data_IF_525252937854
#
_entry.id   IF_525252937854
#
_cell.length_a   1.000
_cell.length_b   1.000
_cell.length_c   1.000
_cell.angle_alpha   90.00
_cell.angle_beta   90.00
_cell.angle_gamma   90.00
#
_symmetry.space_group_name_H-M   'P 1'
#
loop_
_entity.id
_entity.type
_entity.pdbx_description
1 polymer ?
#
# COMPACT_ATOMS: atom_id res chain seq x y z
N UNK A 1 18.27 17.30 3.53
CA UNK A 1 18.51 16.48 3.89
C UNK A 1 19.71 15.72 3.62
N UNK A 2 20.58 15.00 4.48
CA UNK A 2 22.07 14.09 3.98
C UNK A 2 21.67 13.09 2.82
N UNK A 3 20.10 12.59 2.54
CA UNK A 3 19.85 11.65 1.82
C UNK A 3 18.71 11.86 0.53
N UNK A 4 18.96 11.11 -0.27
CA UNK A 4 17.75 11.10 -0.88
C UNK A 4 17.57 9.63 -1.06
N UNK A 5 15.85 9.39 -1.32
CA UNK A 5 15.43 8.42 -1.75
C UNK A 5 15.31 7.30 -3.48
N UNK A 6 15.44 6.57 -3.67
CA UNK A 6 15.22 6.45 -5.26
C UNK A 6 14.46 4.61 -5.38
N UNK A 7 13.96 4.50 -6.05
CA UNK A 7 13.17 3.58 -6.18
C UNK A 7 13.76 3.39 -7.46
N UNK A 8 14.32 1.88 -7.72
CA UNK A 8 14.87 0.86 -8.57
C UNK A 8 14.84 -0.56 -8.80
N UNK A 9 15.44 -1.33 -9.34
CA UNK A 9 15.07 -3.08 -9.43
C UNK A 9 15.66 -3.31 -8.25
N UNK A 10 15.19 -4.24 -7.37
CA UNK A 10 15.76 -4.75 -6.10
C UNK A 10 17.10 -5.87 -6.14
N UNK A 11 17.96 -5.54 -5.52
CA UNK A 11 19.36 -6.99 -5.81
C UNK A 11 18.90 -7.69 -4.82
N UNK A 12 17.73 -8.45 -4.21
CA UNK A 12 17.22 -9.43 -3.79
C UNK A 12 17.03 -10.35 -4.85
N UNK A 13 18.12 -11.65 -4.51
CA UNK A 13 18.07 -12.49 -5.60
C UNK A 13 16.80 -13.33 -5.59
N UNK A 14 15.56 -12.98 -5.83
CA UNK A 14 14.38 -13.75 -5.91
C UNK A 14 13.45 -12.88 -6.90
N UNK A 15 12.86 -14.12 -7.98
CA UNK A 15 12.39 -13.90 -9.19
C UNK A 15 10.74 -12.55 -8.59
N UNK A 16 10.04 -12.51 -8.05
CA UNK A 16 9.10 -11.60 -7.05
C UNK A 16 9.97 -10.21 -6.46
N UNK A 17 11.31 -10.26 -6.43
CA UNK A 17 11.78 -9.04 -5.50
C UNK A 17 11.30 -7.68 -6.11
N UNK A 18 10.93 -7.86 -7.51
CA UNK A 18 10.52 -6.41 -8.51
C UNK A 18 11.33 -5.12 -7.94
N UNK A 19 10.83 -4.41 -7.59
CA UNK A 19 11.34 -2.83 -7.06
C UNK A 19 11.69 -2.56 -5.39
N UNK A 20 12.87 -2.11 -5.11
CA UNK A 20 13.14 -1.40 -4.09
C UNK A 20 13.66 -0.44 -3.46
N UNK A 21 13.75 0.31 -2.76
CA UNK A 21 13.90 1.24 -1.93
C UNK A 21 15.46 1.55 -1.31
N UNK A 22 16.22 2.53 -1.68
CA UNK A 22 17.29 2.77 -2.11
C UNK A 22 17.50 4.41 -1.42
N UNK A 23 18.29 4.04 -0.27
CA UNK A 23 19.03 5.83 0.57
C UNK A 23 20.28 6.27 -0.73
N UNK A 24 20.47 7.53 -0.87
CA UNK A 24 21.68 8.07 -1.79
C UNK A 24 22.27 8.93 -0.59
N UNK A 25 22.92 8.86 0.25
CA UNK A 25 24.08 9.26 1.28
C UNK A 25 23.70 8.93 2.53
N UNK A 26 23.89 9.89 3.57
CA UNK A 26 23.62 9.56 4.57
C UNK A 26 22.39 9.66 5.40
N UNK A 27 21.45 8.67 6.71
CA UNK A 27 20.63 8.90 7.66
C UNK A 27 21.11 8.72 8.98
N UNK A 28 21.19 9.26 9.62
CA UNK A 28 21.11 8.86 10.78
C UNK A 28 20.23 7.90 11.81
N UNK A 29 20.89 7.02 12.85
CA UNK A 29 19.96 6.04 13.37
C UNK A 29 19.03 6.82 14.10
N UNK A 30 17.28 7.04 13.86
CA UNK A 30 16.36 7.37 14.59
C UNK A 30 15.55 7.94 13.38
N UNK A 31 16.60 8.20 12.12
CA UNK A 31 15.63 8.92 10.92
C UNK A 31 14.52 8.49 10.38
N UNK A 32 13.70 8.96 10.33
CA UNK A 32 11.93 8.90 9.90
C UNK A 32 12.88 8.87 8.08
N UNK A 33 12.81 7.61 7.40
CA UNK A 33 13.15 7.88 5.87
C UNK A 33 12.17 7.88 5.18
N UNK A 34 10.94 7.11 5.32
CA UNK A 34 9.75 6.77 4.28
C UNK A 34 8.31 7.00 5.10
N UNK A 35 7.40 7.22 4.47
CA UNK A 35 6.10 7.06 4.96
C UNK A 35 5.02 5.80 3.97
N UNK A 36 4.27 5.01 4.85
CA UNK A 36 3.71 3.86 4.28
C UNK A 36 2.42 4.76 4.02
N UNK A 37 1.93 5.50 2.79
CA UNK A 37 0.59 5.73 2.39
C UNK A 37 -0.28 4.96 1.76
N UNK A 38 -1.76 4.59 1.75
CA UNK A 38 -2.98 4.04 1.47
C UNK A 38 -3.94 4.25 2.16
N UNK A 39 -4.52 3.86 1.20
CA UNK A 39 -6.02 3.64 1.82
C UNK A 39 -6.11 2.72 3.27
N UNK A 40 -7.12 3.09 4.17
CA UNK A 40 -7.15 2.69 5.61
C UNK A 40 -8.67 2.04 5.70
N UNK A 41 -8.60 1.04 5.93
CA UNK A 41 -9.33 0.20 6.67
C UNK A 41 -9.84 -0.56 7.35
N UNK A 42 -10.25 0.01 8.23
CA UNK A 42 -10.84 -0.80 9.85
C UNK A 42 -11.60 -2.19 9.78
N UNK A 43 -11.32 -3.13 10.41
CA UNK A 43 -11.81 -4.53 10.52
C UNK A 43 -13.46 -4.71 9.80
N UNK A 44 -14.30 -3.28 10.40
CA UNK A 44 -15.90 -3.33 9.70
C UNK A 44 -15.81 -3.01 8.41
N UNK A 45 -14.79 -2.85 7.55
CA UNK A 45 -14.86 -2.25 6.00
C UNK A 45 -14.09 -3.49 5.24
N UNK A 46 -13.36 -4.34 5.99
CA UNK A 46 -12.66 -4.86 5.07
C UNK A 46 -13.30 -6.03 3.35
N UNK A 47 -14.53 -5.97 3.75
CA UNK A 47 -15.25 -6.25 2.50
C UNK A 47 -15.29 -5.53 1.39
N UNK A 48 -14.79 -4.08 1.38
CA UNK A 48 -14.21 -3.01 0.49
C UNK A 48 -12.82 -2.86 -0.06
N UNK A 49 -11.88 -3.72 0.12
CA UNK A 49 -10.91 -4.23 0.16
C UNK A 49 -10.60 -4.90 -0.98
N UNK A 50 -10.39 -4.01 -2.24
CA UNK A 50 -10.38 -4.58 -3.49
C UNK A 50 -9.91 -6.03 -3.48
N UNK A 51 -10.34 -6.98 -4.15
CA UNK A 51 -9.92 -8.42 -4.07
C UNK A 51 -10.68 -9.48 -2.89
N UNK A 52 -10.92 -8.50 -1.79
CA UNK A 52 -11.93 -9.95 -0.23
C UNK A 52 -12.89 -10.64 -1.05
N UNK A 53 -12.82 -11.74 -0.60
CA UNK A 53 -11.50 -11.83 0.26
C UNK A 53 -9.93 -12.29 0.53
N UNK A 54 -9.95 -12.27 -0.81
CA UNK A 54 -8.13 -12.80 -1.56
C UNK A 54 -7.64 -11.50 -2.14
N UNK A 55 -7.61 -10.86 -0.56
CA UNK A 55 -7.35 -9.50 -0.89
C UNK A 55 -5.90 -9.26 -1.24
N UNK A 56 -4.79 -10.34 -0.76
CA UNK A 56 -3.20 -10.11 -0.95
C UNK A 56 -3.15 -11.00 -2.57
N UNK A 57 -3.99 -11.73 -2.98
CA UNK A 57 -3.42 -12.06 -3.86
C UNK A 57 -3.16 -11.80 -5.28
N UNK A 58 -3.54 -10.77 -5.59
CA UNK A 58 -3.36 -9.33 -6.45
C UNK A 58 -2.18 -8.14 -5.99
N UNK A 59 -2.02 -7.68 -4.90
CA UNK A 59 -1.59 -6.92 -3.93
C UNK A 59 -0.91 -7.07 -3.02
N UNK A 60 0.59 -6.93 -3.23
CA UNK A 60 1.81 -6.94 -2.08
C UNK A 60 1.65 -5.62 -1.46
N UNK A 61 1.03 -4.82 -1.10
CA UNK A 61 1.12 -3.54 -0.45
C UNK A 61 -0.07 -3.50 0.01
N UNK A 62 0.05 -4.30 1.08
CA UNK A 62 -1.14 -4.17 1.96
C UNK A 62 0.13 -4.73 3.48
N UNK A 63 -0.35 -3.66 4.26
CA UNK A 63 -0.09 -3.77 5.65
C UNK A 63 -0.74 -3.79 6.71
N UNK A 64 -0.98 -4.62 7.85
CA UNK A 64 -1.74 -4.57 8.50
C UNK A 64 -1.02 -4.01 10.06
N UNK A 65 -2.43 -3.42 10.98
CA UNK A 65 -1.72 -2.83 12.47
C UNK A 65 -1.50 -3.81 13.31
N UNK A 66 -1.30 -3.34 14.77
CA UNK A 66 -2.17 -4.32 15.50
C UNK A 66 -3.24 -4.06 16.06
N UNK A 67 -4.71 -3.68 15.43
CA UNK A 67 -5.90 -3.31 15.77
C UNK A 67 -6.63 -3.89 14.76
N UNK A 68 -5.95 -4.52 13.57
CA UNK A 68 -6.53 -5.16 12.45
C UNK A 68 -6.96 -4.12 11.68
N UNK A 69 -6.58 -2.73 11.67
CA UNK A 69 -6.69 -2.03 10.86
C UNK A 69 -5.54 -2.24 9.47
N UNK A 70 -6.08 -2.50 7.92
CA UNK A 70 -5.34 -2.94 7.20
C UNK A 70 -4.90 -1.32 6.40
N UNK A 71 -3.80 -0.87 5.91
CA UNK A 71 -3.41 -0.04 4.69
C UNK A 71 -3.15 -0.31 3.52
N UNK A 72 -3.88 0.24 2.19
CA UNK A 72 -3.64 -0.31 1.40
C UNK A 72 -2.51 0.67 0.37
N UNK A 73 -1.28 0.31 0.21
CA UNK A 73 -0.47 1.36 -0.69
C UNK A 73 -0.45 1.55 -2.52
N UNK A 74 -1.11 0.43 -2.56
CA UNK A 74 -1.00 0.15 -4.39
C UNK A 74 -1.54 1.45 -4.98
N UNK A 75 -2.66 1.92 -4.44
CA UNK A 75 -3.28 3.11 -5.38
C UNK A 75 -2.06 4.47 -5.26
N UNK A 76 -1.10 4.41 -4.05
CA UNK A 76 -0.45 5.24 -4.33
C UNK A 76 1.01 5.37 -5.25
N UNK A 77 1.09 4.17 -5.87
CA UNK A 77 1.96 3.52 -6.54
C UNK A 77 3.59 4.29 -6.24
N UNK A 78 4.27 4.80 -7.36
CA UNK A 78 5.36 5.53 -6.97
C UNK A 78 5.42 6.88 -7.00
N UNK A 79 4.23 7.33 -6.27
CA UNK A 79 3.81 8.87 -6.09
C UNK A 79 3.95 9.01 -7.18
N UNK A 80 3.81 10.90 -7.64
CA UNK A 80 3.37 11.74 -8.82
C UNK A 80 3.88 13.15 -8.39
N UNK A 81 3.71 13.70 -9.59
CA UNK A 81 3.92 15.18 -9.40
C UNK A 81 2.52 15.82 -9.38
N UNK A 82 1.48 15.42 -9.33
CA UNK A 82 0.02 15.83 -9.53
C UNK A 82 -0.83 15.11 -8.21
N UNK A 83 -1.63 15.91 -8.05
CA UNK A 83 -3.06 15.61 -7.46
C UNK A 83 -3.66 14.84 -8.28
N UNK A 84 -4.34 13.24 -8.03
CA UNK A 84 -4.68 12.67 -9.00
C UNK A 84 -6.52 12.39 -8.32
N UNK A 85 -7.51 12.21 -9.05
CA UNK A 85 -8.87 11.78 -8.85
C UNK A 85 -9.05 10.51 -8.65
N UNK A 86 -9.17 9.93 -7.43
CA UNK A 86 -9.57 8.22 -7.38
C UNK A 86 -11.05 8.14 -7.02
N UNK A 87 -11.59 7.20 -8.01
CA UNK A 87 -12.41 6.23 -7.97
C UNK A 87 -12.87 5.78 -6.98
N UNK A 88 -12.03 4.88 -6.59
CA UNK A 88 -12.18 4.06 -5.27
C UNK A 88 -11.76 2.67 -5.50
N UNK A 89 -11.60 2.83 -6.60
CA UNK A 89 -11.21 1.59 -7.60
C UNK A 89 -10.14 1.36 -7.64
N UNK A 90 -8.62 0.68 -6.98
CA UNK A 90 -7.52 0.20 -7.52
C UNK A 90 -7.42 -1.02 -8.05
N UNK A 91 -7.87 -1.78 -9.08
CA UNK A 91 -7.40 -3.04 -9.23
C UNK A 91 -6.84 -2.76 -10.87
N UNK A 92 -5.41 -3.54 -10.37
CA UNK A 92 -4.59 -3.15 -11.30
C UNK A 92 -4.50 -3.98 -12.45
N UNK A 93 -4.87 -3.50 -14.01
CA UNK A 93 -4.53 -4.20 -14.77
C UNK A 93 -4.09 -5.99 -14.78
N UNK A 94 -4.56 -6.53 -14.51
CA UNK A 94 -3.95 -8.40 -14.59
C UNK A 94 -2.89 -8.08 -15.56
N UNK A 95 -1.27 -7.72 -15.50
CA UNK A 95 -0.21 -8.51 -15.47
C UNK A 95 0.21 -9.52 -15.03
N UNK A 96 -0.24 -10.37 -15.44
CA UNK A 96 -0.12 -12.22 -16.12
C UNK A 96 -1.45 -13.04 -15.52
N UNK A 97 -2.06 -13.60 -16.80
CA UNK A 97 -2.37 -14.70 -17.14
C UNK A 97 -1.72 -16.09 -16.37
N UNK A 98 -1.75 -16.19 -14.96
CA UNK A 98 -1.58 -17.54 -14.49
C UNK A 98 -2.80 -18.43 -14.91
N UNK A 99 -2.55 -19.41 -15.84
CA UNK A 99 -3.57 -20.24 -15.96
C UNK A 99 -3.78 -21.45 -14.62
N UNK A 100 -4.80 -21.27 -13.81
CA UNK A 100 -5.76 -21.72 -12.61
C UNK A 100 -6.36 -22.75 -13.42
N UNK A 101 -5.94 -23.82 -13.35
CA UNK A 101 -7.21 -24.80 -13.59
C UNK A 101 -7.81 -25.22 -12.11
N UNK A 102 -8.63 -25.00 -12.69
CA UNK A 102 -9.70 -25.00 -11.29
C UNK A 102 -11.07 -24.72 -11.16
N UNK A 103 -11.92 -25.37 -12.15
CA UNK A 103 -13.20 -24.44 -12.59
C UNK A 103 -14.32 -24.42 -11.08
N UNK A 104 -13.71 -24.97 -10.18
CA UNK A 104 -14.66 -25.07 -8.60
C UNK A 104 -14.83 -23.96 -8.06
N UNK A 105 -13.37 -23.26 -7.46
CA UNK A 105 -12.98 -22.45 -6.76
C UNK A 105 -13.35 -21.29 -7.86
N UNK A 106 -13.08 -21.17 -8.55
CA UNK A 106 -13.59 -19.41 -8.91
C UNK A 106 -15.27 -19.37 -9.31
N UNK A 107 -15.93 -20.14 -9.06
CA UNK A 107 -17.23 -19.64 -8.84
C UNK A 107 -17.33 -19.07 -7.36
N UNK A 108 -17.04 -19.68 -6.95
CA UNK A 108 -17.35 -19.09 -4.98
C UNK A 108 -17.02 -17.64 -5.37
N UNK A 109 -15.83 -17.62 -5.26
CA UNK A 109 -14.85 -16.37 -5.95
C UNK A 109 -15.44 -15.12 -6.30
N UNK A 110 -16.10 -15.61 -7.70
CA UNK A 110 -17.04 -14.58 -8.23
C UNK A 110 -18.40 -14.16 -7.83
N UNK A 111 -18.67 -14.83 -6.85
CA UNK A 111 -20.50 -14.51 -6.34
C UNK A 111 -19.51 -13.68 -4.73
N UNK A 112 -18.61 -13.71 -3.91
CA UNK A 112 -17.76 -13.13 -2.72
C UNK A 112 -16.94 -12.04 -3.39
N UNK A 113 -16.64 -12.18 -4.73
CA UNK A 113 -16.04 -10.68 -4.79
C UNK A 113 -17.16 -10.15 -6.33
N UNK A 114 -18.29 -10.26 -5.98
CA UNK A 114 -19.27 -9.20 -6.41
C UNK A 114 -19.38 -7.95 -5.33
N UNK A 115 -18.63 -6.58 -5.54
CA UNK A 115 -18.82 -5.40 -4.66
C UNK A 115 -20.43 -5.44 -4.32
N UNK A 116 -20.77 -5.61 -3.28
CA UNK A 116 -21.93 -5.15 -3.39
C UNK A 116 -22.49 -4.11 -4.21
N UNK A 117 -23.57 -3.53 -4.63
CA UNK A 117 -24.01 -2.67 -5.52
C UNK A 117 -23.71 -1.18 -4.51
N UNK A 118 -22.41 -0.83 -4.15
CA UNK A 118 -22.69 0.59 -3.78
C UNK A 118 -23.14 1.48 -3.94
N UNK A 119 -24.38 1.63 -3.93
CA UNK A 119 -25.18 2.66 -3.69
C UNK A 119 -24.09 3.85 -4.19
N UNK A 120 -23.83 4.42 -5.00
CA UNK A 120 -22.93 5.08 -5.74
C UNK A 120 -22.09 6.14 -4.41
N UNK A 121 -21.60 5.92 -3.22
CA UNK A 121 -21.37 6.70 -2.55
C UNK A 121 -21.21 7.94 -2.53
N UNK A 122 -21.97 9.12 -2.76
CA UNK A 122 -22.07 9.68 -3.88
C UNK A 122 -20.65 10.67 -4.58
N UNK A 123 -20.76 10.71 -5.81
CA UNK A 123 -20.02 11.90 -5.91
C UNK A 123 -18.58 12.31 -5.44
N UNK A 124 -17.94 12.31 -4.38
CA UNK A 124 -16.99 12.73 -4.01
C UNK A 124 -16.00 12.07 -4.57
N UNK A 125 -15.50 12.66 -5.75
CA UNK A 125 -14.33 12.20 -6.10
C UNK A 125 -12.83 12.76 -5.26
N UNK A 126 -12.42 11.72 -4.43
CA UNK A 126 -11.78 11.09 -3.54
C UNK A 126 -9.92 12.29 -4.20
N UNK A 127 -9.35 13.12 -3.48
CA UNK A 127 -8.01 13.09 -4.04
C UNK A 127 -6.87 12.81 -3.18
N UNK A 128 -6.52 12.06 -4.25
CA UNK A 128 -5.00 11.10 -3.94
C UNK A 128 -3.79 12.41 -4.30
N UNK A 129 -3.26 12.42 -3.00
CA UNK A 129 -2.01 13.75 -3.08
C UNK A 129 -0.91 12.83 -3.28
N UNK A 130 -0.08 12.12 -3.94
CA UNK A 130 0.98 12.24 -4.67
C UNK A 130 1.89 12.24 -4.97
N UNK A 131 2.12 13.65 -4.03
CA UNK A 131 3.30 14.99 -4.21
C UNK A 131 4.53 15.02 -2.67
N UNK A 132 4.20 13.48 -2.30
CA UNK A 132 5.01 13.42 -1.03
C UNK A 132 6.56 12.65 -1.44
N UNK A 133 7.74 13.50 -1.69
CA UNK A 133 8.93 13.03 -1.68
C UNK A 133 9.38 11.77 -0.56
N UNK A 134 8.36 11.31 0.42
CA UNK A 134 9.28 10.58 1.19
C UNK A 134 8.02 9.32 0.96
N UNK A 135 6.96 9.71 0.35
CA UNK A 135 5.63 7.91 0.08
C UNK A 135 6.18 6.96 -0.70
N UNK A 136 7.36 6.21 -0.25
CA UNK A 136 8.20 5.35 -0.97
C UNK A 136 7.44 3.82 0.08
N UNK A 137 7.59 3.99 1.27
CA UNK A 137 7.81 3.42 2.44
C UNK A 137 7.30 1.27 1.87
N UNK A 138 6.41 1.65 0.86
CA UNK A 138 5.57 0.44 0.05
C UNK A 138 6.84 -0.44 -0.73
N UNK A 139 7.98 0.25 -1.01
CA UNK A 139 9.39 -0.25 -1.63
C UNK A 139 10.26 -0.49 -0.72
N UNK A 140 9.94 -0.85 0.20
CA UNK A 140 10.88 -1.05 1.24
C UNK A 140 11.07 -2.73 1.23
N UNK A 141 12.59 -2.97 0.82
CA UNK A 141 12.59 -4.50 0.49
C UNK A 141 13.16 -4.98 1.87
N UNK A 142 12.89 -6.55 2.34
CA UNK A 142 13.82 -7.21 3.17
C UNK A 142 15.23 -7.16 2.53
N UNK A 143 16.14 -6.94 3.75
CA UNK A 143 17.61 -7.04 3.21
C UNK A 143 17.99 -8.12 2.34
N UNK A 144 18.77 -8.23 1.71
CA UNK A 144 19.48 -9.27 1.00
C UNK A 144 20.08 -10.50 2.45
N UNK A 145 19.79 -11.97 1.32
CA UNK A 145 20.42 -13.00 2.18
C UNK A 145 21.55 -12.33 2.67
N UNK A 146 21.89 -12.83 4.20
CA UNK A 146 23.21 -12.57 5.22
C UNK A 146 23.82 -11.09 5.95
N UNK A 147 22.35 -10.14 5.14
CA UNK A 147 22.21 -8.95 5.52
C UNK A 147 21.36 -8.56 6.76
N UNK A 148 21.91 -7.89 7.66
CA UNK A 148 20.91 -7.31 8.67
C UNK A 148 20.09 -6.22 8.19
N UNK A 149 18.73 -6.14 8.45
CA UNK A 149 17.62 -5.05 9.00
C UNK A 149 18.50 -4.05 8.91
N UNK A 150 18.41 -2.70 8.67
CA UNK A 150 18.76 -1.38 9.14
C UNK A 150 18.06 -0.29 8.66
N UNK A 151 16.54 -0.71 8.50
CA UNK A 151 15.24 -0.18 8.59
C UNK A 151 14.00 -0.57 9.40
N UNK A 152 13.91 0.09 10.22
CA UNK A 152 12.27 -0.72 10.97
C UNK A 152 11.37 0.34 10.79
N UNK A 153 9.63 -0.39 10.66
CA UNK A 153 8.77 0.14 10.41
C UNK A 153 8.13 0.80 11.56
N UNK A 154 8.24 1.77 11.82
CA UNK A 154 7.47 2.43 12.75
C UNK A 154 6.09 3.13 13.25
N UNK A 155 5.46 2.60 13.36
CA UNK A 155 3.97 2.82 13.65
C UNK A 155 3.78 4.31 14.41
N UNK A 156 3.53 5.35 13.22
CA UNK A 156 3.22 6.65 14.10
C UNK A 156 1.57 6.94 13.68
N UNK A 157 1.10 7.43 15.00
CA UNK A 157 -0.35 7.16 14.93
C UNK A 157 -0.82 9.00 15.96
N UNK A 158 -0.82 10.34 14.92
CA UNK A 158 -1.38 11.08 15.95
C UNK A 158 -2.70 10.95 16.15
N UNK A 159 -2.87 10.70 17.40
CA UNK A 159 -4.47 10.99 17.97
C UNK A 159 -5.10 12.45 17.27
N UNK A 160 -5.79 12.51 16.10
CA UNK A 160 -6.22 13.38 15.39
C UNK A 160 -7.73 14.26 16.26
N UNK A 161 -7.69 13.58 17.04
CA UNK A 161 -9.21 13.95 17.87
C UNK A 161 -9.01 14.72 18.73
N UNK A 162 -7.48 15.19 19.59
CA UNK A 162 -7.01 16.34 20.21
C UNK A 162 -6.97 17.58 19.32
N UNK A 163 -6.74 17.92 18.47
CA UNK A 163 -6.56 19.31 17.51
C UNK A 163 -8.13 20.04 16.90
N UNK A 164 -9.10 19.48 17.55
CA UNK A 164 -10.08 20.21 17.93
C UNK A 164 -10.16 21.52 18.97
N UNK A 165 -9.59 22.24 19.00
CA UNK A 165 -9.55 23.33 19.94
C UNK A 165 -10.75 24.30 19.66
N UNK A 166 -11.45 24.18 21.06
CA UNK A 166 -11.64 25.68 21.39
C UNK A 166 -11.18 26.81 20.57
N UNK A 167 -12.83 27.29 19.99
CA UNK A 167 -13.27 28.38 20.17
C UNK A 167 -14.69 28.53 20.58
#
# INVERSE_FOLDING_TARGET
MGYTLEVKPSQTPHEDAGQGLFIHGEADVGTVLAFYPGVIYSPAYYRYIPGYPRVDAQNSYLITWYDGTVINAQPWGAGGESREIWDGLSLPEPKHIMKADGKGSERIWKMLSKPLDGTRLGGNHEVLERRNPLAFAHFANHPARDMVPNVMVCPFGSNLGSLARMD
#
